data_IF_568281698597
#
_entry.id   IF_568281698597
#
_cell.length_a   1.000
_cell.length_b   1.000
_cell.length_c   1.000
_cell.angle_alpha   90.00
_cell.angle_beta   90.00
_cell.angle_gamma   90.00
#
_symmetry.space_group_name_H-M   'P 1'
#
loop_
_entity.id
_entity.type
_entity.pdbx_description
1 polymer ?
#
# COMPACT_ATOMS: atom_id res chain seq x y z
N UNK A 1 -20.04 -8.39 0.09
CA UNK A 1 -21.32 -9.66 0.29
C UNK A 1 -22.34 -9.24 -1.33
N UNK A 2 -22.43 -7.88 -1.97
CA UNK A 2 -23.48 -7.89 -2.41
C UNK A 2 -23.42 -8.62 -4.00
N UNK A 3 -21.98 -8.89 -4.53
CA UNK A 3 -21.81 -10.09 -5.36
C UNK A 3 -22.64 -11.17 -5.74
N UNK A 4 -22.11 -11.77 -4.15
CA UNK A 4 -22.59 -13.26 -3.73
C UNK A 4 -24.42 -13.27 -3.52
N UNK A 5 -24.95 -11.75 -2.68
CA UNK A 5 -26.02 -12.10 -2.67
C UNK A 5 -27.09 -11.74 -4.01
N UNK A 6 -26.78 -11.47 -5.30
CA UNK A 6 -27.06 -10.95 -6.19
C UNK A 6 -26.96 -12.59 -6.73
N UNK A 7 -25.73 -12.67 -6.91
CA UNK A 7 -25.73 -14.35 -7.84
C UNK A 7 -26.98 -15.64 -6.92
N UNK A 8 -27.02 -15.36 -5.57
CA UNK A 8 -27.66 -17.13 -4.56
C UNK A 8 -28.93 -16.66 -4.64
N UNK A 9 -29.44 -15.12 -4.89
CA UNK A 9 -30.67 -14.72 -4.85
C UNK A 9 -31.65 -15.20 -6.14
N UNK A 10 -30.67 -15.76 -7.68
CA UNK A 10 -31.11 -15.94 -8.06
C UNK A 10 -31.58 -17.39 -8.34
N UNK A 11 -30.85 -18.31 -7.41
CA UNK A 11 -31.61 -19.52 -7.46
C UNK A 11 -31.93 -19.98 -5.75
N UNK A 12 -32.73 -18.82 -5.23
CA UNK A 12 -33.35 -18.84 -4.11
C UNK A 12 -32.35 -19.11 -2.31
N UNK A 13 -31.01 -18.85 -2.65
CA UNK A 13 -29.92 -19.51 -1.91
C UNK A 13 -29.93 -18.48 -1.01
N UNK A 14 -30.06 -17.54 -0.67
CA UNK A 14 -30.57 -16.67 0.04
C UNK A 14 -29.80 -16.12 1.60
N UNK A 15 -30.12 -17.55 2.30
CA UNK A 15 -29.80 -17.99 3.44
C UNK A 15 -28.23 -18.41 3.57
N UNK A 16 -27.70 -18.88 2.41
CA UNK A 16 -26.22 -19.00 2.52
C UNK A 16 -25.54 -17.60 2.59
N UNK A 17 -25.89 -16.78 2.01
CA UNK A 17 -25.20 -15.31 2.16
C UNK A 17 -24.21 -14.71 3.78
N UNK A 18 -25.42 -15.08 4.87
CA UNK A 18 -24.84 -14.78 6.04
C UNK A 18 -24.00 -15.57 6.28
N UNK A 19 -23.90 -17.15 6.00
CA UNK A 19 -22.76 -17.80 6.57
C UNK A 19 -21.40 -17.94 5.72
N UNK A 20 -21.70 -17.55 4.59
CA UNK A 20 -20.46 -17.04 4.15
C UNK A 20 -19.99 -16.01 4.75
N UNK A 21 -20.69 -14.89 4.52
CA UNK A 21 -20.23 -13.36 5.43
C UNK A 21 -19.46 -14.31 6.86
N UNK A 22 -19.85 -14.92 7.16
CA UNK A 22 -18.97 -15.32 8.73
C UNK A 22 -17.58 -16.40 7.92
N UNK A 23 -17.78 -17.00 7.10
CA UNK A 23 -16.44 -17.36 6.87
C UNK A 23 -15.73 -16.95 6.18
N UNK A 24 -15.83 -15.62 5.12
CA UNK A 24 -14.96 -14.30 4.73
C UNK A 24 -14.60 -13.87 5.92
N UNK A 25 -15.20 -13.25 6.72
CA UNK A 25 -14.78 -12.91 8.39
C UNK A 25 -14.12 -13.35 8.94
N UNK A 26 -13.59 -14.89 9.19
CA UNK A 26 -13.09 -15.61 9.83
C UNK A 26 -11.63 -15.25 8.60
N UNK A 27 -11.63 -15.67 7.36
CA UNK A 27 -10.36 -15.33 6.32
C UNK A 27 -9.84 -14.28 6.29
N UNK A 28 -10.15 -13.22 6.56
CA UNK A 28 -9.86 -11.70 6.40
C UNK A 28 -9.25 -11.73 7.92
N UNK A 29 -9.97 -12.15 9.24
CA UNK A 29 -9.10 -11.54 9.95
C UNK A 29 -7.56 -12.64 10.61
N UNK A 30 -7.69 -13.72 10.16
CA UNK A 30 -6.87 -15.00 10.08
C UNK A 30 -5.65 -14.03 9.36
N UNK A 31 -6.05 -13.73 8.07
CA UNK A 31 -4.96 -13.07 6.89
C UNK A 31 -4.60 -11.97 7.15
N UNK A 32 -5.14 -11.30 8.23
CA UNK A 32 -5.03 -9.78 8.24
C UNK A 32 -3.34 -9.66 9.82
N UNK A 33 -3.61 -11.11 10.52
CA UNK A 33 -2.28 -11.68 12.15
C UNK A 33 -1.09 -11.34 11.00
N UNK A 34 -0.91 -11.91 9.70
CA UNK A 34 0.16 -12.36 8.61
C UNK A 34 0.95 -10.60 8.26
N UNK A 35 0.25 -9.81 7.83
CA UNK A 35 0.40 -8.73 6.96
C UNK A 35 0.49 -7.43 8.30
N UNK A 36 0.56 -8.32 9.82
CA UNK A 36 0.59 -7.09 10.63
C UNK A 36 2.06 -6.71 10.76
N UNK A 37 3.01 -8.20 10.88
CA UNK A 37 4.18 -8.11 11.13
C UNK A 37 5.09 -7.53 10.14
N UNK A 38 4.78 -8.70 8.89
CA UNK A 38 6.35 -8.79 8.10
C UNK A 38 6.07 -6.87 7.68
N UNK A 39 5.58 -6.35 6.88
CA UNK A 39 5.98 -5.02 6.67
C UNK A 39 6.82 -3.66 7.85
N UNK A 40 6.27 -4.15 8.48
CA UNK A 40 6.84 -3.88 9.69
C UNK A 40 8.74 -3.85 10.53
N UNK A 41 8.34 -5.27 10.35
CA UNK A 41 9.95 -5.75 10.39
C UNK A 41 10.94 -5.57 9.11
N UNK A 42 10.29 -5.74 7.85
CA UNK A 42 10.95 -5.37 6.92
C UNK A 42 11.53 -3.67 6.61
N UNK A 43 10.90 -2.76 7.17
CA UNK A 43 11.05 -1.37 7.76
C UNK A 43 11.60 -1.29 8.52
N UNK A 44 11.70 -2.09 9.84
CA UNK A 44 12.68 -1.88 11.19
C UNK A 44 14.31 -2.24 10.41
N UNK A 45 14.68 -3.42 9.30
CA UNK A 45 16.09 -3.14 9.02
C UNK A 45 16.38 -1.97 8.16
N UNK A 46 15.35 -1.29 7.36
CA UNK A 46 16.04 -0.38 6.97
C UNK A 46 16.63 0.69 7.76
N UNK A 47 15.38 1.00 8.86
CA UNK A 47 15.70 1.99 10.35
C UNK A 47 16.65 1.77 10.71
N UNK A 48 17.18 0.73 11.44
CA UNK A 48 18.56 0.56 11.73
C UNK A 48 20.10 0.87 10.88
N UNK A 49 19.58 0.68 9.72
CA UNK A 49 20.44 1.46 8.92
C UNK A 49 20.61 3.16 8.76
N UNK A 50 19.75 3.36 9.70
CA UNK A 50 19.39 4.90 9.89
C UNK A 50 18.78 5.67 8.92
N UNK A 51 18.01 5.07 8.24
CA UNK A 51 17.26 5.87 7.34
C UNK A 51 15.50 6.45 7.78
N UNK A 52 15.54 5.70 9.16
CA UNK A 52 14.96 6.29 10.03
C UNK A 52 15.07 6.72 11.22
N UNK A 53 14.62 7.81 12.09
CA UNK A 53 14.83 8.34 13.44
C UNK A 53 14.78 7.32 14.47
N UNK A 54 15.95 7.40 15.58
CA UNK A 54 15.96 6.29 16.34
C UNK A 54 14.95 5.80 17.44
N UNK A 55 14.03 6.73 17.27
CA UNK A 55 12.72 6.73 17.95
C UNK A 55 11.99 5.66 17.39
N UNK A 56 12.25 5.47 15.76
CA UNK A 56 11.32 4.18 14.98
C UNK A 56 12.41 2.84 15.29
N UNK A 57 12.93 3.13 15.77
CA UNK A 57 14.28 1.79 15.59
C UNK A 57 13.71 0.90 16.93
N UNK A 58 13.20 1.66 17.87
CA UNK A 58 13.16 0.70 19.35
C UNK A 58 12.01 -0.42 19.15
N UNK A 59 12.77 -1.50 19.37
CA UNK A 59 12.15 -3.07 19.75
C UNK A 59 12.11 -3.10 21.26
N UNK A 60 10.87 -4.28 20.80
CA UNK A 60 10.15 -4.81 22.44
C UNK A 60 11.44 -5.94 22.78
N UNK A 61 11.00 -6.61 23.91
CA UNK A 61 11.65 -7.63 24.26
C UNK A 61 11.82 -9.42 23.10
N UNK A 62 10.37 -9.38 22.70
CA UNK A 62 10.48 -10.07 21.33
C UNK A 62 11.15 -10.04 19.89
N UNK A 63 12.28 -8.60 19.88
CA UNK A 63 12.35 -8.46 18.77
C UNK A 63 11.57 -7.27 17.53
N UNK A 64 10.25 -7.17 18.21
CA UNK A 64 9.62 -6.57 17.53
C UNK A 64 9.63 -4.77 17.09
N UNK A 65 9.37 -3.88 16.43
CA UNK A 65 9.59 -2.62 16.64
C UNK A 65 8.28 -1.93 17.13
N UNK A 66 8.36 -1.76 18.27
CA UNK A 66 7.39 -1.25 19.30
C UNK A 66 6.25 -0.25 18.69
N UNK A 67 7.24 1.10 18.36
CA UNK A 67 7.09 2.23 18.15
C UNK A 67 5.98 2.35 16.41
N UNK A 68 6.82 1.72 15.67
CA UNK A 68 6.21 1.66 14.06
C UNK A 68 4.90 0.57 14.09
N UNK A 69 5.00 -0.19 15.10
CA UNK A 69 3.87 -1.15 14.94
C UNK A 69 2.80 0.07 15.81
N UNK A 70 2.70 0.62 16.79
CA UNK A 70 1.71 1.37 17.18
C UNK A 70 1.64 2.23 16.50
N UNK A 71 2.21 3.29 15.50
CA UNK A 71 1.98 3.91 14.43
C UNK A 71 1.35 3.57 13.60
N UNK A 72 1.55 2.09 12.92
CA UNK A 72 0.81 1.72 11.78
C UNK A 72 -0.82 1.25 12.57
N UNK A 73 -0.65 0.80 13.42
CA UNK A 73 -2.20 0.23 14.71
C UNK A 73 -2.68 2.15 14.34
N UNK A 74 -2.71 2.84 15.10
CA UNK A 74 -2.76 4.72 15.13
C UNK A 74 -3.23 4.86 13.86
N UNK A 75 -2.72 4.59 12.50
CA UNK A 75 -3.06 4.75 11.44
C UNK A 75 -4.29 4.06 10.75
N UNK A 76 -4.18 2.92 11.16
CA UNK A 76 -5.48 1.74 10.52
C UNK A 76 -6.67 2.51 11.28
N UNK A 77 -6.68 2.48 12.39
CA UNK A 77 -7.62 2.51 13.72
C UNK A 77 -8.09 4.38 12.56
N UNK A 78 -7.64 5.21 12.80
CA UNK A 78 -7.83 6.53 12.42
C UNK A 78 -8.59 6.19 11.18
N UNK A 79 -7.93 5.81 9.85
CA UNK A 79 -8.56 5.88 8.36
C UNK A 79 -9.74 4.67 8.61
N UNK A 80 -9.34 3.36 9.84
CA UNK A 80 -10.73 2.65 9.10
C UNK A 80 -12.13 3.55 10.25
N UNK A 81 -11.83 4.01 10.90
CA UNK A 81 -12.71 5.03 11.66
C UNK A 81 -13.45 6.32 10.84
N UNK A 82 -12.64 6.71 10.13
CA UNK A 82 -12.99 7.62 9.28
C UNK A 82 -13.96 6.94 7.95
N UNK A 83 -13.58 5.97 7.71
CA UNK A 83 -14.56 5.67 6.66
C UNK A 83 -15.67 4.80 7.16
N UNK A 84 -15.60 4.48 8.19
CA UNK A 84 -16.92 4.20 8.91
C UNK A 84 -17.84 4.70 9.51
N UNK A 85 -17.20 6.07 9.68
CA UNK A 85 -18.11 7.11 10.62
C UNK A 85 -18.98 8.57 9.27
N UNK A 86 -17.52 8.69 8.05
CA UNK A 86 -18.23 9.49 6.84
C UNK A 86 -18.89 8.98 5.89
N UNK A 87 -18.54 7.72 6.14
CA UNK A 87 -19.32 6.98 4.81
C UNK A 87 -20.79 6.42 5.16
N UNK A 88 -21.57 7.22 4.07
CA UNK A 88 -23.02 6.30 3.80
C UNK A 88 -23.25 5.14 3.02
N UNK A 89 -21.51 4.82 2.72
CA UNK A 89 -21.82 3.21 1.61
C UNK A 89 -20.17 2.88 2.06
N UNK A 90 -20.50 1.28 2.46
CA UNK A 90 -19.32 0.82 2.74
C UNK A 90 -18.13 0.29 1.51
N UNK A 91 -19.08 0.20 0.30
CA UNK A 91 -18.60 -0.05 -1.12
C UNK A 91 -17.92 0.76 -1.33
N UNK A 92 -18.59 2.61 -1.31
CA UNK A 92 -17.88 2.93 -1.71
C UNK A 92 -16.55 3.46 -1.59
N UNK A 93 -15.87 3.04 0.09
CA UNK A 93 -15.18 3.86 1.16
C UNK A 93 -13.58 2.44 0.52
N UNK A 94 -14.68 1.48 0.01
CA UNK A 94 -13.77 0.16 -0.11
C UNK A 94 -13.23 0.44 -1.29
N UNK A 95 -14.14 0.89 -2.19
CA UNK A 95 -13.38 1.58 -3.89
C UNK A 95 -12.09 2.41 -3.62
N UNK A 96 -12.64 3.35 -2.49
CA UNK A 96 -11.79 4.60 -2.52
C UNK A 96 -10.08 3.87 -1.98
N UNK A 97 -10.25 3.12 -1.29
CA UNK A 97 -9.50 2.56 -0.47
C UNK A 97 -8.17 1.81 -1.41
N UNK A 98 -9.33 0.89 -1.96
CA UNK A 98 -8.80 0.09 -3.07
C UNK A 98 -7.49 0.69 -4.03
N UNK A 99 -8.62 2.01 -4.81
CA UNK A 99 -7.57 3.17 -5.42
C UNK A 99 -6.63 3.60 -4.67
N UNK A 100 -6.95 4.14 -3.83
CA UNK A 100 -5.60 4.64 -3.16
C UNK A 100 -4.56 3.86 -2.85
N UNK A 101 -4.38 2.30 -2.83
CA UNK A 101 -3.63 1.53 -2.28
C UNK A 101 -3.10 1.40 -3.73
N UNK A 102 -3.61 0.89 -4.49
CA UNK A 102 -3.19 0.57 -5.66
C UNK A 102 -2.35 1.93 -6.71
N UNK A 103 -2.32 3.07 -6.28
CA UNK A 103 -1.74 4.22 -6.44
C UNK A 103 -0.59 4.53 -5.60
N UNK A 104 -0.43 3.66 -4.20
CA UNK A 104 0.81 4.21 -3.86
C UNK A 104 1.96 2.57 -4.30
N UNK A 105 1.49 1.61 -4.49
CA UNK A 105 1.92 0.69 -4.76
C UNK A 105 2.65 0.76 -6.39
N UNK A 106 1.46 1.35 -7.01
CA UNK A 106 2.26 1.63 -8.55
C UNK A 106 3.16 2.16 -8.87
N UNK A 107 3.02 3.56 -8.09
CA UNK A 107 4.55 4.70 -7.84
C UNK A 107 5.72 4.33 -7.32
N UNK A 108 5.90 2.79 -6.52
CA UNK A 108 6.22 2.30 -6.01
C UNK A 108 7.40 1.47 -7.10
N UNK A 109 6.56 0.63 -7.93
CA UNK A 109 6.77 0.15 -8.88
C UNK A 109 7.49 0.23 -9.67
N UNK A 110 6.88 1.67 -10.15
CA UNK A 110 7.55 2.61 -11.14
C UNK A 110 8.79 3.50 -11.13
N UNK A 111 9.42 3.71 -9.66
CA UNK A 111 10.35 3.96 -8.94
C UNK A 111 11.51 2.73 -9.02
N UNK A 112 11.30 1.51 -9.04
CA UNK A 112 12.20 0.63 -8.96
C UNK A 112 12.08 -0.22 -9.94
N UNK A 113 11.45 -0.13 -11.34
CA UNK A 113 11.84 -0.05 -12.68
C UNK A 113 13.01 1.08 -13.25
N UNK A 114 12.98 2.05 -12.84
CA UNK A 114 13.61 3.24 -13.18
C UNK A 114 14.76 3.05 -12.16
N UNK A 115 14.86 2.33 -11.36
CA UNK A 115 16.10 2.10 -10.58
C UNK A 115 16.92 0.50 -10.67
N UNK A 116 15.74 -0.33 -11.36
CA UNK A 116 16.10 -1.34 -12.31
C UNK A 116 17.29 -1.09 -13.63
N UNK A 117 16.65 -0.21 -14.54
CA UNK A 117 17.18 0.40 -15.70
C UNK A 117 18.69 1.39 -15.04
N UNK A 118 18.35 2.02 -14.41
CA UNK A 118 19.57 2.84 -13.91
C UNK A 118 21.17 1.82 -13.63
N UNK A 119 20.72 0.97 -12.68
CA UNK A 119 21.58 -0.28 -11.92
C UNK A 119 21.92 -0.99 -13.30
N UNK A 120 21.43 -1.34 -14.68
CA UNK A 120 21.86 -1.82 -15.62
C UNK A 120 23.03 -1.45 -16.02
N UNK A 121 22.85 0.01 -16.34
CA UNK A 121 24.18 0.88 -16.80
C UNK A 121 24.83 1.34 -15.59
N UNK A 122 24.80 1.77 -14.36
CA UNK A 122 25.63 2.65 -13.71
C UNK A 122 26.59 1.70 -12.81
N UNK A 123 25.72 0.10 -12.81
CA UNK A 123 26.89 -1.04 -12.32
C UNK A 123 27.05 -2.27 -13.18
N UNK A 124 27.17 -1.82 -14.75
CA UNK A 124 27.32 -3.10 -15.38
C UNK A 124 28.45 -4.67 -14.65
N UNK A 125 28.97 -4.33 -14.01
CA UNK A 125 29.78 -5.13 -13.75
C UNK A 125 29.98 -6.43 -12.35
N UNK A 126 28.49 -6.15 -11.83
CA UNK A 126 27.91 -6.38 -10.74
C UNK A 126 27.34 -7.86 -11.34
N UNK A 127 28.61 -8.79 -10.48
CA UNK A 127 27.52 -10.51 -10.44
C UNK A 127 25.90 -10.51 -10.82
N UNK A 128 25.19 -11.08 -11.27
CA UNK A 128 24.04 -11.12 -11.12
C UNK A 128 23.86 -12.49 -11.58
N UNK A 129 23.14 -13.34 -10.50
CA UNK A 129 22.31 -14.95 -10.79
C UNK A 129 21.39 -14.81 -11.57
N UNK A 130 20.28 -13.88 -11.85
CA UNK A 130 19.39 -13.16 -12.65
C UNK A 130 19.56 -12.08 -13.57
N UNK A 131 19.52 -12.29 -15.19
CA UNK A 131 19.79 -11.16 -16.26
C UNK A 131 18.11 -11.10 -17.33
N UNK A 132 17.71 -10.15 -16.88
CA UNK A 132 16.40 -9.91 -17.71
C UNK A 132 17.02 -9.92 -19.36
N UNK A 133 16.68 -10.73 -20.05
CA UNK A 133 16.80 -10.27 -21.69
C UNK A 133 15.65 -8.93 -22.04
N UNK A 134 16.60 -8.16 -22.96
CA UNK A 134 15.65 -7.48 -23.68
C UNK A 134 15.18 -6.02 -22.43
N UNK A 135 15.32 -5.77 -21.30
CA UNK A 135 15.02 -4.94 -20.69
C UNK A 135 14.64 -3.63 -20.81
N UNK A 136 14.57 -3.23 -21.46
CA UNK A 136 13.71 -1.60 -22.59
C UNK A 136 12.69 -2.29 -22.81
N UNK A 137 12.39 -2.95 -23.36
CA UNK A 137 11.03 -3.86 -23.68
C UNK A 137 10.12 -3.99 -22.62
N UNK A 138 10.58 -4.67 -21.75
CA UNK A 138 9.92 -5.22 -20.45
C UNK A 138 9.66 -4.34 -19.55
N UNK A 139 10.64 -2.66 -19.62
CA UNK A 139 10.36 -1.80 -18.72
C UNK A 139 9.51 -0.85 -19.28
N UNK A 140 9.54 -0.44 -20.73
CA UNK A 140 8.61 -0.03 -21.01
C UNK A 140 7.17 -0.38 -20.88
N UNK A 141 7.26 -1.34 -21.09
CA UNK A 141 5.64 -2.45 -21.59
C UNK A 141 5.04 -2.19 -19.97
N UNK A 142 5.91 -2.74 -18.84
CA UNK A 142 5.99 -2.65 -17.31
C UNK A 142 4.99 -0.67 -16.99
N UNK A 143 5.84 -0.23 -17.31
CA UNK A 143 5.94 1.23 -17.17
C UNK A 143 4.66 2.07 -17.61
N UNK A 144 4.05 1.71 -19.06
CA UNK A 144 2.99 2.05 -19.70
C UNK A 144 1.88 0.81 -19.28
N UNK A 145 1.96 -0.08 -18.68
CA UNK A 145 1.19 -0.60 -17.62
C UNK A 145 0.33 -0.47 -16.50
N UNK A 146 1.55 0.44 -15.63
CA UNK A 146 1.65 1.24 -14.87
C UNK A 146 0.90 2.44 -15.00
N UNK A 147 1.45 3.56 -15.98
CA UNK A 147 0.48 4.82 -16.09
C UNK A 147 -0.86 4.44 -16.69
N UNK A 148 -1.22 3.39 -17.66
CA UNK A 148 -2.61 2.76 -17.67
C UNK A 148 -3.35 2.62 -16.14
N UNK A 149 -2.84 1.90 -15.31
CA UNK A 149 -3.57 1.73 -13.74
C UNK A 149 -3.32 2.60 -13.06
N UNK A 150 -2.75 3.60 -13.01
CA UNK A 150 -2.76 4.79 -12.56
C UNK A 150 -3.72 5.49 -13.09
N UNK A 151 -4.37 5.73 -14.28
CA UNK A 151 -4.64 6.38 -14.92
C UNK A 151 -6.48 6.01 -14.48
N UNK A 152 -6.68 4.53 -14.34
CA UNK A 152 -8.10 3.80 -14.26
C UNK A 152 -8.26 4.40 -13.51
N UNK A 153 -7.42 4.54 -11.99
CA UNK A 153 -7.75 4.56 -10.11
C UNK A 153 -8.27 5.65 -10.10
N UNK A 154 -8.43 7.11 -11.27
CA UNK A 154 -8.43 8.10 -10.92
C UNK A 154 -10.28 8.56 -11.55
N UNK A 155 -10.54 7.35 -11.96
CA UNK A 155 -12.11 7.38 -12.78
C UNK A 155 -12.81 6.35 -11.36
N UNK A 156 -13.57 7.30 -10.87
CA UNK A 156 -14.34 6.50 -10.21
C UNK A 156 -15.66 5.44 -10.52
N UNK A 157 -16.30 4.73 -9.71
CA UNK A 157 -16.79 3.55 -10.27
C UNK A 157 -18.86 4.22 -10.79
N UNK A 158 -19.01 3.94 -11.28
CA UNK A 158 -20.73 4.39 -11.45
C UNK A 158 -21.11 4.23 -10.63
N UNK A 159 -21.05 3.84 -9.69
CA UNK A 159 -21.89 3.21 -8.14
C UNK A 159 -21.75 4.18 -7.45
N UNK A 160 -20.18 5.38 -7.52
CA UNK A 160 -20.26 6.17 -6.80
C UNK A 160 -20.60 7.20 -7.20
N UNK A 161 -22.01 8.19 -6.24
CA UNK A 161 -22.52 9.27 -6.48
C UNK A 161 -21.56 10.57 -6.44
N UNK A 162 -20.54 10.36 -7.20
CA UNK A 162 -19.24 11.41 -7.47
C UNK A 162 -20.07 12.76 -7.60
N UNK A 163 -20.74 13.81 -6.63
CA UNK A 163 -21.42 14.75 -7.20
C UNK A 163 -20.05 16.08 -7.40
N UNK A 164 -19.10 15.63 -7.54
CA UNK A 164 -17.94 16.64 -8.10
C UNK A 164 -16.66 15.49 -8.30
N UNK A 165 -16.14 15.31 -9.54
CA UNK A 165 -15.37 14.42 -10.26
C UNK A 165 -14.11 15.12 -9.98
N UNK A 166 -13.88 16.30 -9.89
CA UNK A 166 -12.85 17.00 -9.40
C UNK A 166 -12.03 17.05 -7.74
N UNK A 167 -12.89 17.08 -7.22
CA UNK A 167 -12.83 16.76 -5.87
C UNK A 167 -12.27 15.39 -5.03
N UNK A 168 -12.97 14.54 -6.02
CA UNK A 168 -12.25 13.20 -6.33
C UNK A 168 -10.91 12.60 -6.17
N UNK A 169 -10.71 13.45 -7.93
CA UNK A 169 -9.13 13.32 -7.95
C UNK A 169 -8.33 14.10 -7.32
N UNK A 170 -8.97 15.14 -6.60
CA UNK A 170 -8.27 16.54 -5.76
C UNK A 170 -7.58 15.38 -4.95
N UNK A 171 -8.66 14.69 -3.74
CA UNK A 171 -8.47 14.11 -2.27
C UNK A 171 -7.29 12.70 -3.02
N UNK A 172 -7.05 11.97 -4.01
CA UNK A 172 -6.46 11.37 -4.26
C UNK A 172 -4.79 11.94 -4.78
N UNK A 173 -5.21 13.00 -5.18
CA UNK A 173 -3.05 12.85 -5.97
C UNK A 173 -3.03 14.01 -4.06
N UNK A 174 -4.16 14.48 -3.59
CA UNK A 174 -3.21 15.15 -2.38
C UNK A 174 -2.83 14.11 -1.52
N UNK A 175 -3.84 12.90 -1.65
CA UNK A 175 -2.54 12.02 -0.32
C UNK A 175 -1.29 11.03 -1.16
N UNK A 176 -1.53 10.96 -2.05
CA UNK A 176 -0.40 10.23 -3.02
C UNK A 176 0.51 11.50 -2.32
N UNK A 177 0.41 12.58 -2.54
CA UNK A 177 1.20 13.67 -2.43
C UNK A 177 1.88 13.91 -1.44
N UNK A 178 1.41 13.92 -0.25
CA UNK A 178 1.18 13.62 1.30
C UNK A 178 1.88 12.20 1.56
N UNK A 179 1.61 11.21 1.36
CA UNK A 179 2.55 9.86 1.48
C UNK A 179 3.75 9.68 0.94
N UNK A 180 3.90 10.09 -0.68
CA UNK A 180 5.56 10.27 -1.16
C UNK A 180 6.37 11.26 0.06
N UNK A 181 5.76 12.51 -0.12
CA UNK A 181 6.15 13.82 1.07
C UNK A 181 7.30 13.25 2.45
N UNK A 182 6.34 12.24 3.09
CA UNK A 182 6.71 11.85 4.38
C UNK A 182 8.18 10.97 4.19
N UNK A 183 8.38 10.01 3.18
CA UNK A 183 9.71 9.27 3.27
C UNK A 183 10.47 10.16 2.88
N UNK A 184 10.73 11.22 2.05
CA UNK A 184 11.32 12.29 1.47
C UNK A 184 11.91 13.30 2.39
N UNK A 185 10.56 13.88 3.33
CA UNK A 185 11.03 15.02 4.59
C UNK A 185 11.84 13.86 5.49
N UNK A 186 11.70 13.16 5.88
CA UNK A 186 12.55 12.23 6.69
C UNK A 186 13.86 11.80 6.32
N UNK A 187 14.08 11.82 5.02
CA UNK A 187 15.52 11.74 4.48
C UNK A 187 15.95 12.74 3.97
N UNK A 188 15.34 13.76 3.96
CA UNK A 188 16.16 15.62 4.04
C UNK A 188 16.51 15.93 5.49
N UNK A 189 15.92 15.72 6.40
CA UNK A 189 16.22 15.70 7.99
C UNK A 189 17.33 14.48 8.68
N UNK A 190 17.65 13.67 7.44
CA UNK A 190 18.46 12.50 8.07
C UNK A 190 19.93 12.71 8.89
N UNK A 191 20.11 12.41 9.61
CA UNK A 191 21.43 12.64 10.94
C UNK A 191 21.87 11.20 10.93
N UNK A 192 23.82 11.53 10.63
CA UNK A 192 24.57 10.35 10.61
C UNK A 192 24.53 9.72 12.02
N UNK A 193 24.20 9.91 13.23
CA UNK A 193 23.70 9.55 14.61
C UNK A 193 22.58 8.80 14.10
N UNK A 194 21.64 8.58 13.50
CA UNK A 194 20.64 7.13 13.12
C UNK A 194 21.56 6.50 12.77
N UNK A 195 22.10 6.68 11.99
CA UNK A 195 22.42 4.91 12.07
C UNK A 195 23.28 4.09 13.60
N UNK A 196 22.43 2.89 13.86
CA UNK A 196 22.56 2.36 15.24
C UNK A 196 23.89 1.17 15.13
N UNK A 197 23.75 0.61 13.46
CA UNK A 197 24.86 -0.65 12.66
C UNK A 197 26.19 0.61 12.67
N UNK A 198 26.83 1.74 12.06
CA UNK A 198 27.93 1.90 12.16
C UNK A 198 28.76 1.86 13.82
N UNK A 199 28.81 1.77 14.45
CA UNK A 199 29.89 1.24 15.69
C UNK A 199 31.22 1.58 14.72
#
# INVERSE_FOLDING_TARGET
>A
MEAFTLYLNKYNLHFLVPILGLFVAIGQTGGFSTWLAGPVKGLLETAQEGELPPFFQKVNKNGMPKNLMILQACLISVTSSTFLLVSKNVNSSFWISVALSMMVYTSMYFLMILSCLRLRYTQPDVQRTFRVPCIWVVSILSMLTMVFAFSFALVPPVQLPVANYPKFVTILIVFIVFIFSIPLLINHFKKPSWNVLKK
#
